data_IF_352996893854
#
_entry.id   IF_352996893854
#
_cell.length_a   1.000
_cell.length_b   1.000
_cell.length_c   1.000
_cell.angle_alpha   90.00
_cell.angle_beta   90.00
_cell.angle_gamma   90.00
#
_symmetry.space_group_name_H-M   'P 1'
#
loop_
_entity.id
_entity.type
_entity.pdbx_description
1 polymer ?
#
# COMPACT_ATOMS: atom_id res chain seq x y z
N UNK A 1 -29.64 3.07 2.71
CA UNK A 1 -29.92 3.51 1.20
C UNK A 1 -28.31 3.82 0.65
N UNK A 2 -27.86 2.89 -0.22
CA UNK A 2 -27.19 2.72 -0.82
C UNK A 2 -26.81 3.94 -1.66
N UNK A 3 -25.14 4.57 -1.42
CA UNK A 3 -24.99 5.90 -2.21
C UNK A 3 -24.94 5.54 -3.96
N UNK A 4 -26.04 6.92 -3.79
CA UNK A 4 -26.09 7.05 -5.27
C UNK A 4 -24.78 7.64 -6.03
N UNK A 5 -23.92 6.67 -6.59
CA UNK A 5 -23.23 6.33 -7.46
C UNK A 5 -23.67 7.40 -8.98
N UNK A 6 -23.54 9.00 -9.53
CA UNK A 6 -23.85 9.49 -10.80
C UNK A 6 -23.61 8.50 -11.61
N UNK A 7 -23.87 7.91 -12.76
CA UNK A 7 -23.09 7.36 -13.57
C UNK A 7 -23.76 8.62 -14.93
N UNK A 8 -22.68 8.46 -15.69
CA UNK A 8 -22.84 9.07 -17.16
C UNK A 8 -21.60 8.62 -18.30
N UNK A 9 -22.06 8.43 -19.23
CA UNK A 9 -20.81 8.12 -20.39
C UNK A 9 -20.68 9.36 -21.41
N UNK A 10 -20.28 10.27 -20.94
CA UNK A 10 -20.30 11.38 -22.12
C UNK A 10 -19.79 11.45 -23.27
N UNK A 11 -18.59 10.28 -23.52
CA UNK A 11 -18.05 10.43 -24.63
C UNK A 11 -18.08 8.67 -25.34
N UNK A 12 -17.91 8.68 -26.27
CA UNK A 12 -17.35 7.26 -27.26
C UNK A 12 -16.03 8.05 -28.28
N UNK A 13 -15.05 7.45 -27.88
CA UNK A 13 -14.07 7.46 -28.93
C UNK A 13 -13.62 6.30 -29.52
N UNK A 14 -13.08 6.57 -30.37
CA UNK A 14 -12.64 5.19 -31.63
C UNK A 14 -10.81 4.97 -31.19
N UNK A 15 -10.25 3.73 -31.27
CA UNK A 15 -9.34 3.64 -30.66
C UNK A 15 -8.38 3.40 -31.80
N UNK A 16 -6.86 4.08 -31.42
CA UNK A 16 -6.07 4.02 -32.50
C UNK A 16 -5.52 3.14 -33.27
N UNK A 17 -5.77 1.46 -32.74
CA UNK A 17 -5.41 0.15 -32.69
C UNK A 17 -5.19 -0.28 -34.29
N UNK A 18 -4.28 -1.16 -34.47
CA UNK A 18 -4.53 -1.77 -36.18
C UNK A 18 -5.83 -2.44 -36.26
N UNK A 19 -6.92 -3.07 -35.03
CA UNK A 19 -8.08 -3.06 -35.53
C UNK A 19 -8.76 -1.89 -34.49
N UNK A 20 -9.59 -1.05 -35.19
CA UNK A 20 -10.44 -0.28 -34.30
C UNK A 20 -11.38 -0.80 -33.56
N UNK A 21 -11.45 0.09 -32.65
CA UNK A 21 -12.71 -0.43 -31.66
C UNK A 21 -13.30 0.86 -31.37
N UNK A 22 -14.73 0.68 -30.93
CA UNK A 22 -15.12 2.15 -30.13
C UNK A 22 -15.10 1.69 -28.54
N UNK A 23 -14.25 3.12 -28.07
CA UNK A 23 -14.45 2.65 -26.16
C UNK A 23 -15.47 3.98 -26.02
N UNK A 24 -16.02 3.20 -24.51
CA UNK A 24 -17.26 4.46 -24.49
C UNK A 24 -16.77 4.63 -22.57
N UNK A 25 -16.34 6.29 -22.59
CA UNK A 25 -15.53 6.55 -21.43
C UNK A 25 -16.86 6.94 -20.24
N UNK A 26 -17.06 5.90 -19.24
CA UNK A 26 -18.10 6.14 -18.12
C UNK A 26 -17.65 6.86 -16.98
N UNK A 27 -17.93 7.84 -16.57
CA UNK A 27 -17.51 8.89 -15.75
C UNK A 27 -18.66 8.49 -14.21
N UNK A 28 -17.88 8.39 -13.65
CA UNK A 28 -18.47 7.77 -11.73
C UNK A 28 -17.93 9.19 -11.02
N UNK A 29 -18.99 9.30 -10.40
CA UNK A 29 -18.87 10.45 -9.87
C UNK A 29 -19.62 9.74 -8.71
N UNK A 30 -18.70 9.97 -6.73
CA UNK A 30 -19.14 9.35 -6.06
C UNK A 30 -18.95 10.58 -4.91
N UNK A 31 -19.66 10.86 -3.76
CA UNK A 31 -19.47 12.10 -2.94
C UNK A 31 -17.90 12.69 -2.39
N UNK A 32 -17.41 11.87 -2.28
CA UNK A 32 -15.66 12.11 -2.30
C UNK A 32 -14.70 12.01 -3.23
N UNK A 33 -15.25 11.50 -4.68
CA UNK A 33 -14.17 11.10 -5.65
C UNK A 33 -15.24 11.05 -7.11
N UNK A 34 -14.34 11.58 -7.87
CA UNK A 34 -14.77 11.30 -9.53
C UNK A 34 -13.77 10.19 -9.89
N UNK A 35 -13.98 9.52 -11.03
CA UNK A 35 -12.81 9.20 -11.94
C UNK A 35 -13.67 8.47 -13.05
N UNK A 36 -12.84 8.23 -14.68
CA UNK A 36 -13.15 8.14 -15.30
C UNK A 36 -12.81 6.61 -15.88
N UNK A 37 -13.71 5.72 -16.53
CA UNK A 37 -13.25 4.35 -16.91
C UNK A 37 -13.86 4.13 -18.12
N UNK A 38 -12.64 3.59 -19.06
CA UNK A 38 -12.55 3.49 -20.58
C UNK A 38 -13.23 1.55 -20.21
N UNK A 39 -14.10 1.56 -21.45
CA UNK A 39 -15.04 0.23 -21.33
C UNK A 39 -15.12 0.62 -23.04
N UNK A 40 -15.38 -1.40 -23.71
CA UNK A 40 -15.55 -1.61 -25.02
C UNK A 40 -16.98 -1.87 -24.81
N UNK A 41 -17.86 -2.10 -25.60
CA UNK A 41 -19.02 -2.87 -25.93
C UNK A 41 -19.16 -4.47 -25.32
N UNK A 42 -17.98 -4.90 -25.53
CA UNK A 42 -17.71 -6.54 -25.56
C UNK A 42 -17.56 -7.03 -23.75
N UNK A 43 -17.30 -5.66 -23.08
CA UNK A 43 -16.88 -5.50 -21.83
C UNK A 43 -18.85 -5.28 -20.75
N UNK A 44 -19.16 -4.88 -21.57
CA UNK A 44 -20.52 -4.55 -21.17
C UNK A 44 -21.41 -5.88 -21.01
N UNK A 45 -21.01 -6.82 -22.27
CA UNK A 45 -21.93 -7.98 -22.47
C UNK A 45 -21.27 -8.95 -21.12
N UNK A 46 -19.69 -8.77 -20.96
CA UNK A 46 -19.20 -9.57 -20.01
C UNK A 46 -19.91 -9.37 -18.69
N UNK A 47 -20.06 -8.16 -18.79
CA UNK A 47 -20.72 -8.14 -17.25
C UNK A 47 -21.96 -8.29 -17.33
N UNK A 48 -23.11 -7.95 -17.83
CA UNK A 48 -24.42 -8.47 -18.50
C UNK A 48 -24.30 -9.88 -18.50
N UNK A 49 -23.47 -10.76 -18.89
CA UNK A 49 -23.75 -12.11 -18.47
C UNK A 49 -23.25 -12.77 -17.27
N UNK A 50 -22.68 -11.99 -16.00
CA UNK A 50 -21.86 -12.14 -15.08
C UNK A 50 -23.19 -11.81 -13.94
N UNK A 51 -23.50 -10.55 -14.73
CA UNK A 51 -24.55 -9.97 -13.34
C UNK A 51 -25.95 -10.73 -13.35
N UNK A 52 -26.50 -11.77 -14.36
CA UNK A 52 -27.87 -12.67 -14.82
C UNK A 52 -27.25 -13.83 -13.84
N UNK A 53 -26.10 -14.12 -13.83
CA UNK A 53 -25.04 -15.50 -13.19
C UNK A 53 -25.63 -15.12 -11.85
N UNK A 54 -24.93 -13.90 -10.71
CA UNK A 54 -24.83 -14.00 -9.69
C UNK A 54 -26.49 -13.32 -9.20
N UNK A 55 -27.26 -12.76 -9.70
CA UNK A 55 -28.52 -12.27 -9.49
C UNK A 55 -29.48 -13.19 -9.65
N UNK A 56 -29.57 -14.37 -10.43
CA UNK A 56 -30.66 -15.05 -11.12
C UNK A 56 -31.74 -14.22 -11.87
N UNK A 57 -31.98 -12.69 -12.53
CA UNK A 57 -32.92 -12.30 -12.55
C UNK A 57 -32.38 -11.19 -13.49
N UNK A 58 -33.23 -10.40 -14.41
CA UNK A 58 -32.84 -10.19 -15.17
C UNK A 58 -33.10 -8.14 -14.89
N UNK A 59 -31.72 -7.32 -14.97
CA UNK A 59 -31.51 -6.13 -15.16
C UNK A 59 -32.95 -4.95 -15.64
N UNK A 60 -33.41 -4.03 -14.95
CA UNK A 60 -34.53 -3.03 -15.08
C UNK A 60 -34.23 -2.55 -16.39
N UNK A 61 -33.32 -2.72 -17.51
CA UNK A 61 -33.17 -1.83 -18.74
C UNK A 61 -32.77 -3.54 -19.93
N UNK A 62 -32.77 -3.40 -20.52
CA UNK A 62 -32.29 -4.50 -21.49
C UNK A 62 -30.53 -3.81 -22.19
N UNK A 63 -29.97 -4.78 -22.11
CA UNK A 63 -28.55 -4.08 -22.96
C UNK A 63 -28.85 -4.04 -23.86
N UNK A 64 -28.32 -2.74 -24.83
CA UNK A 64 -28.47 -2.17 -26.29
C UNK A 64 -27.65 -3.65 -27.42
N UNK A 65 -28.82 -3.93 -28.20
CA UNK A 65 -28.40 -4.84 -29.46
C UNK A 65 -27.13 -5.09 -30.08
N UNK A 66 -26.87 -5.90 -30.21
CA UNK A 66 -25.16 -6.08 -31.65
C UNK A 66 -26.36 -5.34 -32.77
N UNK A 67 -25.57 -4.48 -33.49
CA UNK A 67 -26.02 -4.26 -34.90
C UNK A 67 -25.22 -5.28 -35.63
N UNK A 68 -25.76 -6.07 -36.64
CA UNK A 68 -24.87 -6.92 -37.03
C UNK A 68 -24.29 -6.67 -38.56
N UNK A 69 -25.35 -5.83 -39.06
CA UNK A 69 -25.21 -5.34 -40.20
C UNK A 69 -23.81 -4.11 -40.78
N UNK A 70 -23.86 -3.22 -39.59
CA UNK A 70 -23.27 -1.59 -39.45
C UNK A 70 -22.09 -1.84 -38.27
N UNK A 71 -21.44 -1.15 -38.42
CA UNK A 71 -20.01 -1.13 -37.22
C UNK A 71 -19.79 0.37 -36.86
N UNK A 72 -20.18 0.45 -35.53
CA UNK A 72 -19.87 1.97 -34.68
C UNK A 72 -18.73 2.55 -34.77
N UNK A 73 -17.31 1.74 -35.28
CA UNK A 73 -16.62 2.48 -35.90
C UNK A 73 -16.57 3.64 -37.09
N UNK A 74 -17.14 2.45 -38.16
CA UNK A 74 -17.53 3.73 -39.18
C UNK A 74 -18.61 4.77 -39.18
N UNK A 75 -19.99 4.38 -37.95
CA UNK A 75 -21.03 4.76 -38.30
C UNK A 75 -20.98 5.54 -37.23
N UNK A 76 -21.05 7.20 -37.19
CA UNK A 76 -21.34 8.04 -36.08
C UNK A 76 -22.52 7.95 -34.97
N UNK A 77 -23.79 8.03 -35.67
CA UNK A 77 -24.89 7.97 -35.37
C UNK A 77 -25.18 6.67 -34.75
N UNK A 78 -24.69 5.62 -35.42
CA UNK A 78 -25.02 4.18 -34.40
C UNK A 78 -24.10 4.25 -32.68
N UNK A 79 -22.73 4.80 -33.12
CA UNK A 79 -22.43 4.58 -32.36
C UNK A 79 -22.60 6.05 -31.01
N UNK A 80 -23.14 6.77 -31.41
CA UNK A 80 -24.18 7.92 -29.82
C UNK A 80 -25.23 6.97 -29.75
N UNK A 81 -26.11 6.62 -30.71
CA UNK A 81 -27.84 5.65 -30.06
C UNK A 81 -27.22 4.58 -29.15
N UNK A 82 -25.93 3.40 -29.59
CA UNK A 82 -25.17 3.02 -28.63
C UNK A 82 -24.62 3.21 -27.37
N UNK A 83 -23.99 4.79 -27.67
CA UNK A 83 -23.60 5.51 -25.88
C UNK A 83 -24.94 5.40 -25.34
N UNK A 84 -26.02 6.17 -26.06
CA UNK A 84 -26.99 6.72 -24.92
C UNK A 84 -27.66 5.30 -24.51
N UNK A 85 -28.27 4.09 -25.29
CA UNK A 85 -28.17 2.91 -24.50
C UNK A 85 -27.95 2.48 -23.44
N UNK A 86 -25.91 2.30 -23.75
CA UNK A 86 -25.67 1.68 -22.43
C UNK A 86 -25.50 2.94 -21.03
N UNK A 87 -25.92 4.03 -21.52
CA UNK A 87 -25.98 4.82 -20.62
C UNK A 87 -27.27 4.50 -19.46
N UNK A 88 -28.83 4.71 -20.62
CA UNK A 88 -29.74 4.28 -20.04
C UNK A 88 -29.36 2.95 -19.24
N UNK A 89 -28.76 2.05 -19.06
CA UNK A 89 -28.75 0.21 -19.38
C UNK A 89 -28.03 0.71 -17.71
N UNK A 90 -26.73 1.55 -17.21
CA UNK A 90 -26.52 1.60 -16.52
C UNK A 90 -26.97 2.30 -15.14
N UNK A 91 -27.60 3.45 -15.82
CA UNK A 91 -28.34 4.09 -14.86
C UNK A 91 -29.55 3.46 -14.03
N UNK A 92 -30.14 2.46 -14.96
CA UNK A 92 -31.59 2.10 -14.51
C UNK A 92 -31.07 1.07 -13.68
N UNK A 93 -29.95 0.27 -13.57
CA UNK A 93 -29.02 -0.63 -12.93
C UNK A 93 -29.11 0.45 -11.61
N UNK A 94 -28.21 1.42 -11.48
CA UNK A 94 -28.34 2.00 -10.47
C UNK A 94 -29.04 2.68 -9.58
N UNK A 95 -30.19 3.02 -10.43
CA UNK A 95 -31.21 3.76 -9.59
C UNK A 95 -32.64 2.88 -9.69
N UNK A 96 -32.52 1.64 -9.32
CA UNK A 96 -33.27 0.59 -9.37
C UNK A 96 -33.74 0.35 -7.57
N UNK A 97 -34.67 0.11 -7.79
CA UNK A 97 -35.02 0.15 -6.02
C UNK A 97 -34.72 -1.18 -5.27
N UNK A 98 -34.74 -2.35 -6.28
CA UNK A 98 -33.90 -3.64 -5.69
C UNK A 98 -32.66 -2.93 -5.83
N UNK A 99 -31.84 -3.62 -4.66
CA UNK A 99 -30.35 -3.47 -4.69
C UNK A 99 -29.67 -4.87 -5.18
N UNK A 100 -30.10 -6.21 -5.89
CA UNK A 100 -29.45 -6.92 -5.70
C UNK A 100 -28.58 -6.73 -7.04
N UNK A 101 -28.72 -5.99 -8.07
CA UNK A 101 -27.91 -5.79 -8.84
C UNK A 101 -26.61 -4.97 -8.68
N UNK A 102 -26.71 -4.07 -8.02
CA UNK A 102 -25.62 -2.96 -6.98
C UNK A 102 -25.28 -3.76 -6.43
N UNK A 103 -25.41 -4.54 -5.34
CA UNK A 103 -24.94 -5.47 -4.41
C UNK A 103 -23.86 -6.28 -4.75
N UNK A 104 -23.97 -6.93 -5.91
CA UNK A 104 -23.50 -7.91 -6.82
C UNK A 104 -21.67 -7.37 -7.28
N UNK A 105 -20.97 -8.41 -6.56
CA UNK A 105 -19.53 -8.11 -7.47
C UNK A 105 -19.21 -7.64 -8.39
N UNK A 106 -19.91 -8.29 -9.74
CA UNK A 106 -19.71 -7.94 -11.09
C UNK A 106 -20.23 -6.56 -11.01
N UNK A 107 -21.04 -5.90 -10.52
CA UNK A 107 -21.35 -4.26 -10.71
C UNK A 107 -20.14 -3.48 -10.14
N UNK A 108 -19.50 -3.86 -9.04
CA UNK A 108 -18.61 -3.16 -8.26
C UNK A 108 -17.04 -3.23 -9.64
N UNK A 109 -16.76 -4.88 -9.94
CA UNK A 109 -15.64 -5.32 -10.36
C UNK A 109 -15.75 -4.42 -11.98
N UNK A 110 -16.90 -3.86 -12.87
CA UNK A 110 -17.06 -3.50 -14.15
C UNK A 110 -17.47 -1.60 -13.75
N UNK A 111 -17.44 -1.21 -12.61
CA UNK A 111 -17.25 0.19 -12.59
C UNK A 111 -16.18 0.53 -11.37
N UNK A 112 -14.99 -0.67 -11.04
CA UNK A 112 -13.83 -0.24 -10.52
C UNK A 112 -13.95 0.54 -9.34
N UNK A 113 -15.21 0.14 -8.74
CA UNK A 113 -15.76 0.66 -7.12
C UNK A 113 -14.72 0.39 -6.42
N UNK A 114 -14.50 1.41 -5.16
CA UNK A 114 -13.22 0.62 -4.15
C UNK A 114 -14.11 0.12 -3.37
N UNK A 115 -14.10 -1.32 -2.84
CA UNK A 115 -15.09 -2.50 -1.95
C UNK A 115 -15.21 -1.65 -0.38
N UNK A 116 -15.42 -0.36 -0.04
CA UNK A 116 -16.11 0.44 0.77
C UNK A 116 -17.39 1.26 0.30
N UNK A 117 -18.28 0.51 1.03
CA UNK A 117 -19.97 0.71 1.71
C UNK A 117 -20.85 0.96 0.89
N UNK A 118 -21.19 -0.32 1.29
CA UNK A 118 -23.22 -0.47 1.12
C UNK A 118 -23.20 -1.69 2.49
N UNK A 119 -24.25 -1.06 3.29
CA UNK A 119 -24.33 -2.65 4.16
C UNK A 119 -24.68 -3.12 3.92
N UNK A 120 -23.94 -4.95 4.41
CA UNK A 120 -24.83 -5.84 5.14
C UNK A 120 -23.96 -6.60 5.81
N UNK A 121 -23.78 -7.03 6.86
CA UNK A 121 -22.88 -7.35 7.82
C UNK A 121 -21.60 -8.73 7.22
N UNK A 122 -20.84 -7.88 6.86
CA UNK A 122 -19.88 -8.14 6.27
C UNK A 122 -18.53 -7.60 6.37
N UNK A 123 -17.61 -7.21 7.28
CA UNK A 123 -16.25 -6.70 7.66
C UNK A 123 -16.04 -5.45 6.67
N UNK A 124 -15.42 -4.80 6.89
CA UNK A 124 -14.45 -3.77 6.42
C UNK A 124 -13.40 -4.18 5.67
N UNK A 125 -12.81 -3.71 4.64
CA UNK A 125 -11.70 -4.19 4.00
C UNK A 125 -10.34 -4.34 5.69
N UNK A 126 -10.49 -3.48 6.50
CA UNK A 126 -9.61 -3.52 7.16
C UNK A 126 -10.20 -4.52 8.62
N UNK A 127 -11.25 -4.84 8.59
CA UNK A 127 -11.69 -6.16 9.13
C UNK A 127 -11.88 -7.44 8.80
N UNK A 128 -11.82 -7.93 7.08
CA UNK A 128 -11.28 -8.88 6.92
C UNK A 128 -9.88 -8.99 6.63
N UNK A 129 -8.95 -7.89 6.68
CA UNK A 129 -7.66 -7.43 6.88
C UNK A 129 -7.28 -8.06 8.49
N UNK A 130 -7.85 -7.45 9.47
CA UNK A 130 -8.74 -7.85 10.85
C UNK A 130 -8.14 -9.50 11.50
N UNK A 131 -9.17 -10.03 10.52
CA UNK A 131 -9.89 -11.43 10.59
C UNK A 131 -8.76 -12.06 9.98
N UNK A 132 -7.54 -11.63 8.99
CA UNK A 132 -6.64 -12.49 8.31
C UNK A 132 -5.02 -12.17 9.02
N UNK A 133 -5.18 -11.33 9.90
CA UNK A 133 -4.16 -10.73 10.72
C UNK A 133 -4.13 -11.55 12.22
N UNK A 134 -5.47 -11.34 13.17
CA UNK A 134 -5.31 -11.39 14.32
C UNK A 134 -5.61 -13.16 14.58
N UNK A 135 -5.73 -13.72 13.75
CA UNK A 135 -6.35 -15.10 13.58
C UNK A 135 -5.08 -16.51 13.10
N UNK A 136 -4.50 -16.60 13.81
CA UNK A 136 -2.87 -17.61 13.40
C UNK A 136 -3.54 -18.45 14.20
N UNK A 137 -4.32 -19.42 12.94
CA UNK A 137 -4.54 -20.79 13.35
C UNK A 137 -5.91 -21.35 13.25
N UNK A 138 -6.89 -21.18 13.21
CA UNK A 138 -8.34 -20.98 12.07
C UNK A 138 -8.02 -22.20 11.06
N UNK A 139 -8.07 -23.58 11.39
CA UNK A 139 -8.77 -23.96 9.85
C UNK A 139 -9.58 -24.05 9.72
N UNK A 140 -9.61 -23.27 8.59
CA UNK A 140 -10.58 -22.96 7.53
C UNK A 140 -10.44 -21.48 6.87
N UNK A 141 -9.54 -20.38 7.30
CA UNK A 141 -9.54 -18.93 6.66
C UNK A 141 -8.41 -18.81 5.58
N UNK A 142 -7.96 -19.59 5.31
CA UNK A 142 -7.47 -19.94 4.04
C UNK A 142 -7.83 -18.87 2.68
N UNK A 143 -7.95 -18.13 2.05
CA UNK A 143 -8.45 -17.55 0.83
C UNK A 143 -9.00 -16.41 0.76
N UNK A 144 -9.16 -14.94 1.79
CA UNK A 144 -9.52 -14.38 1.61
C UNK A 144 -9.20 -13.21 0.66
N UNK A 145 -7.71 -12.82 -0.20
CA UNK A 145 -7.80 -11.82 -1.13
C UNK A 145 -7.48 -13.32 -2.40
N UNK A 146 -8.93 -13.12 -2.62
CA UNK A 146 -9.34 -13.90 -4.20
C UNK A 146 -9.80 -13.39 -5.45
N UNK A 147 -9.90 -11.58 -5.23
CA UNK A 147 -9.96 -10.49 -6.43
C UNK A 147 -8.55 -10.24 -6.63
N UNK A 148 -8.36 -9.99 -8.00
CA UNK A 148 -6.89 -8.80 -8.38
C UNK A 148 -7.00 -7.74 -7.78
N UNK A 149 -8.42 -6.80 -7.45
CA UNK A 149 -8.28 -5.82 -7.04
C UNK A 149 -7.58 -5.19 -5.95
N UNK A 150 -8.74 -5.97 -5.09
CA UNK A 150 -8.29 -6.41 -3.52
C UNK A 150 -6.88 -6.30 -3.29
N UNK A 151 -5.98 -7.11 -4.18
CA UNK A 151 -4.73 -7.78 -3.95
C UNK A 151 -4.13 -6.45 -3.82
N UNK A 152 -4.37 -5.46 -5.10
CA UNK A 152 -3.67 -4.22 -5.39
C UNK A 152 -4.20 -3.01 -4.15
N UNK A 153 -5.31 -3.08 -3.16
CA UNK A 153 -5.83 -2.37 -2.13
C UNK A 153 -4.75 -2.92 -0.92
N UNK A 154 -4.62 -4.26 -0.78
CA UNK A 154 -3.86 -4.44 0.06
C UNK A 154 -2.11 -4.01 -0.11
N UNK A 155 -2.13 -4.42 -1.24
CA UNK A 155 -0.40 -3.83 -1.70
C UNK A 155 -0.54 -2.56 -1.13
N UNK A 156 -1.26 -1.37 -1.64
CA UNK A 156 -1.24 -0.13 -1.16
C UNK A 156 -1.06 0.12 0.16
N UNK A 157 -1.98 -0.21 1.22
CA UNK A 157 -2.06 -0.42 2.89
C UNK A 157 -0.52 -0.82 2.61
N UNK A 158 -0.28 -2.30 2.77
CA UNK A 158 1.54 -2.84 3.01
C UNK A 158 2.21 -1.69 2.59
N UNK A 159 2.16 -0.84 1.57
CA UNK A 159 3.39 0.16 1.21
C UNK A 159 3.36 1.10 2.45
N UNK A 160 2.20 1.73 2.70
CA UNK A 160 1.58 2.59 3.51
C UNK A 160 2.60 2.19 4.67
N UNK A 161 2.44 0.90 5.70
CA UNK A 161 3.03 0.18 6.73
C UNK A 161 4.34 0.51 6.54
N UNK A 162 4.91 0.17 5.49
CA UNK A 162 6.32 0.08 5.33
C UNK A 162 6.92 1.54 5.56
N UNK A 163 6.26 2.90 4.73
CA UNK A 163 6.26 4.04 4.51
C UNK A 163 6.41 4.52 6.40
N UNK A 164 5.43 4.22 6.56
CA UNK A 164 5.45 4.65 8.04
C UNK A 164 6.60 3.94 9.21
N UNK A 165 6.90 2.97 9.07
CA UNK A 165 7.88 2.29 9.97
C UNK A 165 9.21 3.16 9.09
N UNK A 166 9.35 3.27 8.15
CA UNK A 166 10.70 4.26 7.58
C UNK A 166 10.50 5.46 8.69
N UNK A 167 9.08 6.32 8.51
CA UNK A 167 9.21 7.53 9.19
C UNK A 167 9.26 7.64 10.83
N UNK A 168 8.83 6.82 11.22
CA UNK A 168 9.40 5.96 12.81
C UNK A 168 10.72 6.00 13.01
N UNK A 169 11.33 4.86 12.07
CA UNK A 169 12.48 5.16 12.50
C UNK A 169 13.55 6.49 12.04
N UNK A 170 13.40 7.52 11.61
CA UNK A 170 13.93 8.56 11.05
C UNK A 170 13.68 9.65 11.91
N UNK A 171 12.56 9.58 12.68
CA UNK A 171 12.04 10.08 14.12
C UNK A 171 12.48 9.58 15.32
N UNK A 172 12.87 8.46 15.12
CA UNK A 172 13.58 7.96 16.46
C UNK A 172 15.12 8.21 16.94
N UNK A 173 15.50 8.87 15.71
CA UNK A 173 16.80 8.90 15.41
C UNK A 173 17.22 10.61 15.48
N UNK A 174 15.82 11.10 15.48
CA UNK A 174 15.76 12.83 15.65
C UNK A 174 15.58 13.24 17.29
N UNK A 175 14.96 12.22 17.72
CA UNK A 175 14.58 11.61 19.65
C UNK A 175 15.63 12.20 20.52
N UNK A 176 15.42 13.18 21.09
CA UNK A 176 16.95 13.02 22.31
C UNK A 176 16.71 12.14 23.58
N UNK A 177 15.51 11.95 24.07
CA UNK A 177 15.16 11.13 25.40
C UNK A 177 15.16 9.60 24.55
N UNK A 178 15.23 9.19 25.63
CA UNK A 178 15.05 7.64 25.47
C UNK A 178 14.11 6.71 25.73
N UNK A 179 12.70 7.79 26.19
CA UNK A 179 11.52 7.43 26.16
C UNK A 179 10.76 7.44 24.74
N UNK A 180 11.12 8.75 24.18
CA UNK A 180 10.18 8.87 22.82
C UNK A 180 11.20 7.89 22.14
N UNK A 181 12.48 7.88 21.70
CA UNK A 181 12.87 6.70 21.61
C UNK A 181 12.55 5.53 21.06
N UNK A 182 12.19 5.06 22.48
CA UNK A 182 11.05 3.63 22.38
C UNK A 182 10.27 4.09 21.64
N UNK A 183 9.38 4.47 22.46
CA UNK A 183 8.30 4.93 21.80
C UNK A 183 7.75 4.67 20.09
N UNK A 184 8.80 5.40 19.52
CA UNK A 184 9.24 5.56 18.33
C UNK A 184 9.50 4.52 17.43
N UNK A 185 10.58 3.61 18.34
CA UNK A 185 11.04 2.53 17.46
C UNK A 185 9.52 0.93 17.97
N UNK A 186 8.58 1.63 18.70
CA UNK A 186 8.03 0.59 19.01
C UNK A 186 6.41 0.98 17.99
N UNK A 187 6.19 1.68 17.78
CA UNK A 187 5.46 2.15 16.04
C UNK A 187 5.84 2.01 15.32
N UNK A 188 7.19 1.94 14.63
CA UNK A 188 8.43 1.12 14.15
C UNK A 188 8.27 0.28 13.98
N UNK A 189 8.45 -0.91 14.99
CA UNK A 189 7.93 -2.41 14.85
C UNK A 189 6.56 -2.83 14.61
N UNK A 190 5.61 -2.12 15.14
CA UNK A 190 4.62 -2.21 15.06
C UNK A 190 3.69 -2.24 13.66
N UNK A 191 4.68 -1.41 12.93
CA UNK A 191 3.98 -1.17 11.28
C UNK A 191 4.63 -2.11 10.61
N UNK A 192 6.14 -2.53 10.93
CA UNK A 192 6.59 -3.75 10.49
C UNK A 192 6.02 -5.07 10.77
N UNK A 193 5.84 -5.68 11.26
CA UNK A 193 4.72 -6.69 11.92
C UNK A 193 3.47 -6.44 10.89
N UNK A 194 3.09 -5.43 11.07
CA UNK A 194 1.70 -5.32 9.70
C UNK A 194 2.11 -5.65 8.66
N UNK A 195 3.17 -4.67 8.28
CA UNK A 195 3.39 -5.29 6.84
C UNK A 195 4.18 -6.45 6.40
N UNK A 196 4.68 -7.00 7.31
CA UNK A 196 5.22 -8.47 7.24
C UNK A 196 3.57 -9.63 7.02
N UNK A 197 3.40 -9.12 7.91
CA UNK A 197 1.74 -10.12 7.71
C UNK A 197 0.84 -10.09 6.74
N UNK A 198 0.94 -8.55 5.79
CA UNK A 198 0.35 -8.52 4.60
C UNK A 198 1.31 -9.18 3.46
N UNK A 199 2.08 -9.23 3.48
CA UNK A 199 2.90 -9.86 2.77
C UNK A 199 3.07 -11.11 2.67
N UNK A 200 3.00 -11.97 3.79
CA UNK A 200 2.22 -13.18 3.48
C UNK A 200 0.61 -13.59 3.13
N UNK A 201 0.02 -12.54 3.51
CA UNK A 201 -1.34 -12.78 2.87
C UNK A 201 -1.65 -12.22 1.42
N UNK A 202 -0.90 -11.71 1.50
CA UNK A 202 -0.39 -11.21 -0.74
C UNK A 202 0.05 -12.11 -0.99
N UNK A 203 1.28 -13.09 -0.84
CA UNK A 203 1.56 -14.05 -1.32
C UNK A 203 0.44 -15.30 -1.37
N UNK A 204 -0.16 -15.43 -0.52
CA UNK A 204 -1.01 -16.62 -0.23
C UNK A 204 -2.22 -16.41 -1.76
N UNK A 205 -2.37 -14.65 -1.11
CA UNK A 205 -3.80 -14.66 -2.57
C UNK A 205 -2.87 -14.40 -3.81
N UNK A 206 -1.96 -13.78 -4.32
CA UNK A 206 -1.30 -14.35 -5.83
C UNK A 206 -1.13 -15.76 -6.29
N UNK A 207 -0.54 -17.13 -5.12
CA UNK A 207 -0.90 -18.22 -4.83
C UNK A 207 -1.96 -18.90 -6.04
N UNK A 208 -3.23 -18.48 -4.83
CA UNK A 208 -4.36 -18.65 -4.91
C UNK A 208 -5.09 -18.25 -6.48
N UNK A 209 -4.77 -16.96 -6.33
CA UNK A 209 -4.79 -16.47 -8.12
C UNK A 209 -3.78 -16.94 -9.36
N UNK A 210 -3.04 -17.48 -9.21
CA UNK A 210 -2.12 -18.48 -10.05
C UNK A 210 -2.62 -19.82 -9.91
N UNK A 211 -3.19 -20.10 -9.05
CA UNK A 211 -3.84 -21.37 -9.61
C UNK A 211 -5.34 -21.73 -9.96
N UNK A 212 -5.48 -20.49 -9.49
CA UNK A 212 -7.34 -20.57 -10.50
C UNK A 212 -6.82 -20.48 -11.70
N UNK A 213 -5.75 -19.83 -12.05
CA UNK A 213 -5.40 -19.82 -13.36
C UNK A 213 -4.87 -20.49 -14.34
N UNK A 214 -4.35 -21.74 -13.30
CA UNK A 214 -4.02 -23.08 -14.05
C UNK A 214 -4.86 -23.90 -14.44
N UNK A 215 -6.11 -23.92 -13.65
CA UNK A 215 -7.49 -24.67 -13.43
C UNK A 215 -7.98 -24.33 -14.87
N UNK A 216 -8.02 -22.95 -14.58
CA UNK A 216 -8.51 -22.44 -16.15
C UNK A 216 -8.57 -22.64 -17.33
N UNK A 217 -6.97 -23.43 -17.45
CA UNK A 217 -5.86 -23.17 -18.40
C UNK A 217 -6.24 -25.08 -18.51
N UNK A 218 -6.27 -26.29 -17.43
CA UNK A 218 -6.47 -27.54 -17.55
C UNK A 218 -8.28 -27.47 -18.37
N UNK A 219 -9.54 -26.95 -17.86
CA UNK A 219 -10.54 -27.21 -18.52
C UNK A 219 -10.62 -26.59 -19.67
N UNK A 220 -10.29 -25.73 -20.45
CA UNK A 220 -9.69 -25.01 -21.58
C UNK A 220 -9.41 -26.32 -22.49
N UNK A 221 -8.53 -27.51 -22.21
CA UNK A 221 -8.20 -28.10 -23.14
C UNK A 221 -9.15 -29.13 -23.75
N UNK A 222 -10.48 -29.10 -23.37
CA UNK A 222 -11.74 -29.96 -23.65
C UNK A 222 -12.93 -29.07 -24.80
N UNK A 223 -12.78 -28.02 -24.63
CA UNK A 223 -14.12 -27.27 -25.43
C UNK A 223 -13.12 -26.01 -25.95
N UNK A 224 -13.17 -25.61 -26.83
CA UNK A 224 -12.71 -24.20 -27.52
C UNK A 224 -14.36 -23.06 -27.63
N UNK A 225 -14.05 -22.35 -26.87
CA UNK A 225 -15.01 -20.65 -26.18
C UNK A 225 -15.36 -19.66 -25.31
N UNK A 226 -14.56 -19.87 -24.04
CA UNK A 226 -14.68 -19.85 -22.55
C UNK A 226 -13.80 -18.74 -22.15
N UNK A 227 -14.34 -17.05 -23.58
CA UNK A 227 -14.02 -15.86 -23.27
C UNK A 227 -13.73 -15.65 -21.99
N UNK A 228 -13.01 -15.60 -21.17
CA UNK A 228 -12.77 -14.01 -20.07
C UNK A 228 -13.16 -14.50 -18.77
N UNK A 229 -12.82 -15.22 -17.83
CA UNK A 229 -12.43 -15.47 -16.09
C UNK A 229 -12.38 -14.15 -16.03
N UNK A 230 -12.89 -12.90 -16.04
CA UNK A 230 -12.50 -11.86 -15.09
C UNK A 230 -11.27 -11.32 -14.00
N UNK A 231 -11.49 -12.64 -13.18
CA UNK A 231 -10.65 -13.26 -12.24
C UNK A 231 -8.83 -13.92 -12.40
N UNK A 232 -9.02 -14.09 -13.66
CA UNK A 232 -7.85 -14.62 -13.89
C UNK A 232 -6.36 -14.06 -14.46
N UNK A 233 -5.42 -13.63 -13.72
CA UNK A 233 -4.99 -12.56 -14.17
C UNK A 233 -3.87 -13.30 -14.92
N UNK A 234 -3.21 -12.40 -15.83
CA UNK A 234 -2.33 -12.91 -16.95
C UNK A 234 -1.20 -13.46 -16.46
N UNK A 235 0.41 -14.17 -16.86
CA UNK A 235 0.93 -14.64 -16.86
C UNK A 235 2.03 -13.65 -16.24
N UNK A 236 2.20 -12.76 -17.25
CA UNK A 236 3.17 -11.27 -17.01
C UNK A 236 2.53 -10.52 -15.91
N UNK A 237 1.24 -10.46 -15.67
CA UNK A 237 0.70 -9.87 -14.23
C UNK A 237 0.93 -10.10 -12.64
N UNK A 238 0.73 -11.68 -12.70
CA UNK A 238 0.97 -12.81 -12.02
C UNK A 238 2.86 -12.29 -11.49
N UNK A 239 3.94 -12.20 -12.59
CA UNK A 239 5.17 -12.12 -12.43
C UNK A 239 5.62 -11.15 -11.82
N UNK A 240 5.15 -9.36 -12.93
CA UNK A 240 5.27 -8.61 -11.82
C UNK A 240 4.11 -8.36 -10.53
N UNK A 241 3.40 -8.39 -9.78
CA UNK A 241 3.29 -9.13 -8.51
C UNK A 241 4.21 -9.43 -7.66
N UNK A 242 4.81 -10.96 -8.16
CA UNK A 242 5.52 -11.62 -7.38
C UNK A 242 7.24 -10.76 -7.22
N UNK A 243 7.47 -9.92 -8.03
CA UNK A 243 8.61 -8.93 -8.22
C UNK A 243 7.82 -7.56 -7.26
N UNK A 244 6.90 -7.49 -7.38
CA UNK A 244 6.84 -6.25 -6.33
C UNK A 244 6.35 -6.82 -4.71
N UNK A 245 6.06 -8.10 -4.71
CA UNK A 245 6.39 -8.78 -3.20
C UNK A 245 7.81 -8.95 -2.80
N UNK A 246 8.53 -9.52 -3.86
CA UNK A 246 10.62 -9.38 -3.49
C UNK A 246 10.66 -8.19 -3.17
N UNK A 247 10.21 -7.19 -3.58
CA UNK A 247 10.83 -5.54 -3.69
C UNK A 247 10.33 -5.32 -1.98
N UNK A 248 9.25 -5.69 -1.76
CA UNK A 248 8.59 -4.97 -0.26
C UNK A 248 9.07 -5.72 0.94
N UNK A 249 9.55 -7.12 -0.06
CA UNK A 249 10.11 -8.37 1.36
C UNK A 249 11.50 -7.90 1.34
N UNK A 250 11.98 -7.16 0.71
CA UNK A 250 13.46 -6.62 0.49
C UNK A 250 13.60 -5.26 1.13
N UNK A 251 12.58 -4.70 1.29
CA UNK A 251 12.17 -3.40 2.29
C UNK A 251 12.41 -3.58 3.19
N UNK A 252 11.23 -4.41 3.64
CA UNK A 252 11.29 -4.79 5.36
C UNK A 252 12.13 -5.12 6.17
N UNK A 253 12.72 -6.06 5.16
CA UNK A 253 14.17 -6.85 5.31
C UNK A 253 15.07 -5.94 6.51
N UNK A 254 15.25 -4.83 5.04
CA UNK A 254 15.92 -3.58 5.48
C UNK A 254 15.72 -2.82 6.72
N UNK A 255 14.62 -2.73 6.81
CA UNK A 255 14.37 -1.66 7.72
C UNK A 255 13.96 -2.70 9.17
N UNK A 256 13.90 -3.85 9.17
CA UNK A 256 14.13 -4.87 10.46
C UNK A 256 15.68 -4.50 11.14
N UNK A 257 16.66 -4.65 9.95
CA UNK A 257 17.63 -4.84 10.14
C UNK A 257 18.43 -3.45 10.77
N UNK A 258 17.80 -2.49 10.37
CA UNK A 258 17.96 -0.71 10.84
C UNK A 258 17.59 -0.87 12.12
N UNK A 259 16.40 -1.37 12.29
CA UNK A 259 16.00 -1.32 13.96
C UNK A 259 16.49 -1.93 14.52
N UNK A 260 17.09 -3.23 14.32
CA UNK A 260 17.68 -3.93 15.26
C UNK A 260 19.28 -3.58 15.48
N UNK A 261 19.77 -2.94 14.55
CA UNK A 261 21.11 -2.30 14.89
C UNK A 261 21.20 -0.79 15.70
N UNK A 262 20.30 -0.37 15.45
CA UNK A 262 20.08 0.69 16.47
C UNK A 262 19.55 0.88 17.92
N UNK A 263 19.16 -0.67 17.83
CA UNK A 263 18.71 -1.56 19.19
C UNK A 263 19.67 -1.85 20.19
N UNK A 264 20.96 -2.67 18.56
CA UNK A 264 22.66 -3.02 19.59
C UNK A 264 23.43 -1.83 20.00
N UNK A 265 23.04 -0.43 19.31
CA UNK A 265 23.96 1.30 19.48
C UNK A 265 23.24 1.44 20.59
N UNK A 266 21.60 1.89 21.21
CA UNK A 266 21.58 2.00 22.26
C UNK A 266 21.53 1.01 23.62
N UNK A 267 22.37 -0.12 23.16
CA UNK A 267 22.85 -0.86 24.31
C UNK A 267 24.06 -0.66 24.46
N UNK A 268 24.97 -0.72 23.32
CA UNK A 268 26.29 -0.18 23.61
C UNK A 268 26.67 1.16 24.11
N UNK A 269 25.96 2.43 24.01
CA UNK A 269 25.69 3.85 24.54
C UNK A 269 25.65 3.31 25.99
N UNK A 270 24.48 2.60 26.55
CA UNK A 270 23.76 2.29 27.73
C UNK A 270 25.33 1.97 28.68
N UNK A 271 25.93 0.88 27.73
CA UNK A 271 26.84 0.23 28.66
C UNK A 271 28.27 0.63 28.54
N UNK A 272 28.40 1.47 27.79
CA UNK A 272 29.72 2.67 28.17
C UNK A 272 29.41 3.55 28.67
N UNK A 273 27.67 4.26 29.52
CA UNK A 273 27.35 5.39 29.87
C UNK A 273 27.32 5.13 31.40
N UNK A 274 26.94 3.85 31.44
CA UNK A 274 26.84 2.84 33.40
C UNK A 274 28.30 2.31 33.44
N UNK A 275 29.46 2.38 32.84
CA UNK A 275 30.87 2.54 33.50
C UNK A 275 31.14 3.41 33.90
N UNK A 276 31.24 4.66 32.94
CA UNK A 276 31.50 5.85 33.64
C UNK A 276 31.06 6.60 34.65
N UNK A 277 29.38 6.23 34.71
CA UNK A 277 28.81 6.40 35.92
C UNK A 277 29.19 5.42 36.91
N UNK A 278 29.50 4.67 37.14
CA UNK A 278 30.20 3.58 38.02
C UNK A 278 31.22 4.14 38.61
N UNK A 279 32.18 4.12 37.89
CA UNK A 279 33.96 4.52 38.12
C UNK A 279 33.38 6.46 38.70
N UNK A 280 32.57 6.71 38.51
CA UNK A 280 32.12 8.25 39.42
C UNK A 280 31.64 8.12 40.41
N UNK A 281 30.57 7.04 40.78
CA UNK A 281 29.75 6.56 41.84
C UNK A 281 30.79 5.67 43.09
N UNK A 282 32.02 4.86 42.73
CA UNK A 282 32.42 4.40 43.34
C UNK A 282 33.83 5.06 43.69
N UNK A 283 34.22 6.35 43.52
CA UNK A 283 35.12 6.85 43.27
C UNK A 283 34.56 8.10 44.00
N UNK A 284 33.23 8.07 44.89
CA UNK A 284 32.58 9.39 45.97
C UNK A 284 32.58 8.09 47.30
N UNK A 285 32.63 6.81 47.33
CA UNK A 285 31.92 6.53 48.74
C UNK A 285 33.17 6.23 49.50
N UNK A 286 34.25 6.35 49.41
CA UNK A 286 35.48 5.83 50.48
C UNK A 286 35.93 6.85 50.82
N UNK A 287 35.36 7.36 52.33
CA UNK A 287 35.86 8.60 53.00
C UNK A 287 36.85 7.92 54.07
N UNK A 288 37.74 8.89 53.82
CA UNK A 288 38.42 8.79 54.59
C UNK A 288 40.09 10.11 54.25
N UNK A 289 40.37 10.94 55.06
CA UNK A 289 41.37 11.91 54.32
C UNK A 289 43.27 11.31 54.94
N UNK A 290 43.72 11.12 53.93
CA UNK A 290 45.16 10.58 54.38
C UNK A 290 45.61 11.58 53.02
N UNK A 291 47.16 11.60 53.74
CA UNK A 291 47.94 13.14 53.52
C UNK A 291 48.65 12.99 52.11
N UNK A 292 48.82 14.08 51.56
CA UNK A 292 49.63 14.54 51.11
C UNK A 292 50.69 13.48 49.90
N UNK A 293 50.23 13.57 48.75
CA UNK A 293 51.33 12.98 47.55
C UNK A 293 50.89 13.20 46.48
N UNK A 294 51.34 14.48 45.99
CA UNK A 294 50.66 14.85 44.60
C UNK A 294 50.54 13.40 43.47
N UNK A 295 49.94 12.72 43.60
CA UNK A 295 49.50 11.44 42.04
C UNK A 295 48.31 12.25 41.39
N UNK A 296 49.79 12.40 40.14
CA UNK A 296 48.94 12.50 39.08
C UNK A 296 48.23 11.68 38.56
N UNK A 297 47.05 11.79 38.57
CA UNK A 297 45.79 10.79 37.87
C UNK A 297 45.28 9.65 39.13
N UNK A 298 44.15 9.38 39.62
CA UNK A 298 43.47 8.12 39.92
C UNK A 298 43.69 7.19 38.91
N UNK A 299 44.35 6.34 39.28
CA UNK A 299 44.26 5.06 38.26
C UNK A 299 42.70 3.95 38.37
N UNK A 300 42.27 3.72 37.15
CA UNK A 300 41.26 3.35 37.42
C UNK A 300 41.28 1.85 37.82
N UNK A 301 40.22 0.71 38.15
CA UNK A 301 40.05 -0.49 38.93
C UNK A 301 40.72 -1.35 38.21
N UNK A 302 40.65 -0.94 36.57
CA UNK A 302 41.10 -1.93 35.14
C UNK A 302 42.95 -1.76 34.98
N UNK A 303 43.09 -0.95 35.41
CA UNK A 303 44.54 -0.23 35.33
C UNK A 303 45.37 -0.75 36.42
N UNK A 304 45.28 -0.45 37.72
CA UNK A 304 45.98 -0.65 38.74
C UNK A 304 46.53 -1.94 39.06
N UNK A 305 46.08 -2.90 38.70
CA UNK A 305 46.77 -4.46 38.62
C UNK A 305 47.53 -4.70 37.56
N UNK A 306 47.66 -3.85 36.79
CA UNK A 306 48.71 -3.98 35.15
C UNK A 306 50.02 -2.80 35.45
N UNK A 307 50.94 -4.10 34.99
CA UNK A 307 52.12 -3.43 34.52
C UNK A 307 52.06 -2.52 33.51
N UNK A 308 53.38 -1.68 33.31
CA UNK A 308 52.96 -0.91 32.04
C UNK A 308 53.02 -1.55 30.72
N UNK A 309 53.52 -2.79 30.24
CA UNK A 309 53.39 -4.16 29.30
C UNK A 309 51.94 -3.84 29.22
N UNK A 310 50.81 -4.57 29.95
CA UNK A 310 49.78 -4.85 30.61
C UNK A 310 48.45 -3.75 29.99
N UNK A 311 49.12 -2.49 30.96
CA UNK A 311 48.31 -1.08 30.45
C UNK A 311 48.42 -0.89 29.36
N UNK A 312 49.73 -0.41 28.47
CA UNK A 312 49.69 -0.70 26.83
C UNK A 312 48.95 -1.86 26.16
N UNK A 313 48.67 -3.30 26.27
CA UNK A 313 48.17 -4.08 26.21
C UNK A 313 46.53 -3.81 26.19
N UNK A 314 46.13 -3.24 27.18
CA UNK A 314 45.05 -3.10 27.72
C UNK A 314 44.06 -1.69 26.36
N UNK A 315 45.39 -0.67 26.04
CA UNK A 315 44.93 0.37 25.89
C UNK A 315 44.93 0.17 24.81
N UNK A 316 45.51 -0.65 24.03
CA UNK A 316 45.57 -1.57 22.37
C UNK A 316 44.08 -2.40 22.06
N UNK A 317 43.58 -2.68 23.27
CA UNK A 317 42.58 -3.81 23.06
C UNK A 317 41.60 -2.52 22.97
N UNK A 318 41.42 -1.75 23.72
CA UNK A 318 40.71 -0.50 23.91
C UNK A 318 40.38 0.36 22.66
N UNK A 319 41.61 0.43 21.83
CA UNK A 319 41.30 0.95 20.78
C UNK A 319 40.78 0.25 19.71
N UNK A 320 41.03 -1.03 19.61
CA UNK A 320 40.40 -2.22 18.62
C UNK A 320 38.93 -2.40 18.95
N UNK A 321 38.54 -2.49 19.79
CA UNK A 321 37.24 -2.40 20.20
C UNK A 321 36.36 -0.55 20.05
N UNK A 322 37.23 0.16 19.89
CA UNK A 322 36.76 1.42 19.52
C UNK A 322 36.36 1.83 18.24
N UNK A 323 37.64 1.09 17.22
CA UNK A 323 37.78 1.11 15.98
C UNK A 323 36.21 0.07 15.15
N UNK A 324 36.31 -1.30 15.81
CA UNK A 324 35.60 -2.20 15.85
C UNK A 324 33.69 -0.98 15.72
N UNK A 325 33.56 -0.74 17.21
CA UNK A 325 32.80 0.24 17.08
C UNK A 325 32.26 1.39 16.16
N UNK A 326 33.15 2.07 15.82
CA UNK A 326 33.39 3.03 14.74
C UNK A 326 32.96 2.61 13.57
N UNK A 327 33.81 1.23 12.70
CA UNK A 327 32.85 0.42 11.57
C UNK A 327 31.39 0.25 12.09
N UNK A 328 30.93 -0.44 12.68
CA UNK A 328 29.50 -0.67 13.18
C UNK A 328 29.10 1.05 12.96
N UNK A 329 28.86 1.91 13.48
CA UNK A 329 28.37 3.08 13.31
C UNK A 329 28.43 3.89 11.82
N UNK A 330 29.81 3.77 11.18
CA UNK A 330 29.59 3.86 10.13
C UNK A 330 28.84 3.09 9.48
N UNK A 331 28.99 1.69 9.45
CA UNK A 331 27.63 1.09 8.63
C UNK A 331 26.12 1.58 9.04
N UNK A 332 25.74 2.15 9.93
CA UNK A 332 24.37 3.04 10.30
C UNK A 332 24.54 3.67 9.55
N UNK A 333 25.41 4.97 9.65
CA UNK A 333 25.29 5.94 9.11
C UNK A 333 25.53 5.78 7.77
N UNK A 334 25.56 5.30 6.67
CA UNK A 334 25.83 4.96 5.90
C UNK A 334 24.46 4.47 4.56
N UNK A 335 24.16 3.82 5.69
CA UNK A 335 22.01 3.26 5.50
C UNK A 335 21.37 4.22 6.14
N UNK A 336 21.32 5.18 7.10
CA UNK A 336 20.54 6.14 7.19
C UNK A 336 21.00 7.03 6.16
N UNK A 337 21.88 7.88 5.26
CA UNK A 337 22.14 8.16 4.42
C UNK A 337 21.51 8.40 3.31
N UNK A 338 21.50 6.37 3.09
CA UNK A 338 20.32 5.88 1.37
C UNK A 338 18.99 6.13 1.90
N UNK A 339 18.41 5.97 3.51
CA UNK A 339 17.53 6.21 3.60
C UNK A 339 17.08 7.74 3.47
N UNK A 340 17.76 8.79 4.03
CA UNK A 340 17.33 9.86 3.90
C UNK A 340 17.27 10.50 2.53
N UNK A 341 18.13 9.94 1.17
CA UNK A 341 18.09 10.15 0.29
C UNK A 341 16.66 9.57 -0.46
N UNK A 342 16.46 8.34 0.18
CA UNK A 342 15.11 7.80 -0.41
C UNK A 342 13.79 8.59 -0.14
N UNK A 343 13.59 8.93 0.93
CA UNK A 343 12.40 9.99 1.85
C UNK A 343 12.68 10.78 0.79
N UNK A 344 13.49 11.68 0.90
CA UNK A 344 13.56 13.07 -0.09
C UNK A 344 13.20 13.38 -1.33
N UNK A 345 13.68 12.15 -1.95
CA UNK A 345 12.61 11.56 -3.41
C UNK A 345 11.38 11.86 -3.15
N UNK A 346 11.10 10.36 -2.71
CA UNK A 346 9.80 10.22 -2.10
C UNK A 346 8.84 11.63 -2.07
N UNK A 347 9.12 12.74 -0.70
CA UNK A 347 8.68 13.49 -0.63
C UNK A 347 8.47 14.72 -2.09
N UNK A 348 9.96 14.70 -2.87
CA UNK A 348 9.90 15.49 -4.38
C UNK A 348 8.75 14.77 -5.14
N UNK A 349 8.65 13.55 -5.41
CA UNK A 349 7.58 13.32 -6.17
C UNK A 349 6.13 13.16 -5.81
N UNK A 350 5.74 12.98 -4.09
CA UNK A 350 4.97 13.84 -3.69
C UNK A 350 4.10 15.06 -3.72
N UNK A 351 5.37 15.86 -3.30
CA UNK A 351 5.01 17.46 -3.58
C UNK A 351 4.44 17.84 -5.46
N UNK A 352 5.24 17.13 -5.77
CA UNK A 352 4.53 17.66 -7.41
C UNK A 352 3.66 16.76 -7.89
N UNK A 353 3.33 15.98 -6.85
CA UNK A 353 1.62 15.35 -7.74
C UNK A 353 0.94 15.72 -6.32
N UNK A 354 1.18 16.58 -5.46
CA UNK A 354 0.34 17.61 -4.64
C UNK A 354 0.01 18.61 -5.31
N UNK A 355 0.60 19.78 -5.92
CA UNK A 355 1.39 20.52 -7.07
C UNK A 355 -0.09 20.43 -8.11
N UNK A 356 0.29 19.07 -8.85
CA UNK A 356 -0.90 19.14 -9.78
C UNK A 356 -2.01 18.84 -9.56
N UNK A 357 -2.32 18.19 -8.53
CA UNK A 357 -3.67 18.00 -7.74
C UNK A 357 -4.27 19.12 -6.94
N UNK A 358 -3.22 20.59 -6.85
CA UNK A 358 -3.54 21.74 -6.53
C UNK A 358 -4.20 22.43 -7.73
N UNK A 359 -3.26 22.00 -8.74
CA UNK A 359 -3.59 22.87 -10.30
C UNK A 359 -4.86 22.28 -10.48
N UNK A 360 -4.97 21.05 -10.70
CA UNK A 360 -6.42 20.93 -10.92
C UNK A 360 -7.64 21.13 -9.80
N UNK A 361 -7.34 21.60 -8.52
CA UNK A 361 -8.27 21.59 -7.36
C UNK A 361 -8.61 23.43 -8.02
N UNK A 362 -7.74 24.13 -8.55
CA UNK A 362 -8.01 25.24 -8.80
C UNK A 362 -8.91 25.74 -10.22
N UNK A 363 -8.61 24.22 -11.01
CA UNK A 363 -9.07 24.39 -12.70
C UNK A 363 -10.78 24.61 -12.19
N UNK A 364 -10.78 23.20 -10.98
CA UNK A 364 -12.27 23.08 -10.67
C UNK A 364 -13.33 23.84 -9.94
N UNK A 365 -12.02 24.85 -9.25
CA UNK A 365 -12.93 25.86 -8.72
C UNK A 365 -13.75 27.31 -9.28
N UNK A 366 -12.21 27.45 -10.75
CA UNK A 366 -12.99 28.23 -11.69
C UNK A 366 -13.66 27.51 -12.57
N UNK A 367 -14.01 26.80 -12.89
CA UNK A 367 -15.01 25.82 -13.71
C UNK A 367 -16.48 26.06 -12.74
N UNK A 368 -16.43 25.63 -11.54
CA UNK A 368 -17.41 25.89 -10.53
C UNK A 368 -18.45 27.31 -10.12
N UNK A 369 -17.18 28.38 -10.40
CA UNK A 369 -17.49 29.44 -9.91
C UNK A 369 -18.04 30.14 -11.56
N UNK A 370 -17.74 29.65 -12.43
CA UNK A 370 -18.43 30.11 -13.68
C UNK A 370 -19.55 29.52 -13.46
N UNK A 371 -19.64 27.71 -13.26
CA UNK A 371 -21.52 27.49 -13.40
C UNK A 371 -22.50 28.26 -12.22
N UNK A 372 -21.62 28.24 -11.03
CA UNK A 372 -22.72 29.43 -9.92
C UNK A 372 -22.55 30.82 -11.04
N UNK A 373 -21.70 31.66 -11.35
CA UNK A 373 -22.47 33.36 -12.54
C UNK A 373 -23.06 32.61 -13.51
N UNK A 374 -23.17 31.54 -14.00
CA UNK A 374 -24.25 31.21 -14.83
C UNK A 374 -26.12 30.60 -14.54
N UNK A 375 -25.58 30.30 -12.84
CA UNK A 375 -27.26 29.44 -12.13
C UNK A 375 -28.00 31.21 -11.60
N UNK A 376 -26.79 32.34 -11.22
CA UNK A 376 -27.02 32.77 -11.06
C UNK A 376 -27.51 33.89 -11.69
N UNK A 377 -27.51 33.61 -13.48
CA UNK A 377 -28.36 34.58 -14.65
C UNK A 377 -29.47 33.88 -15.00
N UNK A 378 -29.85 33.10 -14.56
CA UNK A 378 -31.18 32.11 -14.97
C UNK A 378 -32.16 32.05 -13.93
N UNK A 379 -32.04 32.42 -12.51
CA UNK A 379 -32.56 33.06 -11.64
C UNK A 379 -32.91 34.08 -11.45
#
# INVERSE_FOLDING_TARGET
MAPNVEISIPTATTSHTSSPYTIYNITLRLPLRSFTISKRYSDFVAFHSSLLNQTNAPPPAPLPGKHWFSNTVSNPTLREERRQGLESYLRAINEADDPRWRNCSAWRAFLNLPSSAVGNGSATTSAKLHAAITEPGAVGTQSAITDPTLWLDCYRDMKAHLHDARLHLTRRDQETTPQKQHESSARAKSSLVRAGSLIGALEDGLKNLGDANADARSVASGKRGAWGSGNALGEGEIRRRKDLLVNARKEKNGLEDLLNAMAAKSRIDNAVASIQDKEALVGSASGKPARSGRVLGKETERTRELDNQGVLQLQKQTMEDQDMSIEELRKIVQRQKELGIAINAELEIQNELLKLTDEDTDRLEKKVEIGKKRVGKIS
#
